data_IF_036916316394
#
_entry.id   IF_036916316394
#
_cell.length_a   1.000
_cell.length_b   1.000
_cell.length_c   1.000
_cell.angle_alpha   90.00
_cell.angle_beta   90.00
_cell.angle_gamma   90.00
#
_symmetry.space_group_name_H-M   'P 1'
#
loop_
_entity.id
_entity.type
_entity.pdbx_description
1 polymer ?
#
# COMPACT_ATOMS: atom_id res chain seq x y z
N UNK A 1 47.41 -77.09 2.18
CA UNK A 1 46.24 -77.54 2.60
C UNK A 1 45.43 -76.47 2.88
N UNK A 2 44.06 -76.16 2.65
CA UNK A 2 43.06 -75.90 3.14
C UNK A 2 43.28 -74.39 2.82
N UNK A 3 42.80 -74.32 1.85
CA UNK A 3 41.46 -73.24 1.64
C UNK A 3 40.69 -72.15 2.36
N UNK A 4 40.20 -71.04 1.42
CA UNK A 4 39.34 -69.89 1.82
C UNK A 4 38.86 -68.92 2.62
N UNK A 5 39.27 -67.82 2.59
CA UNK A 5 38.24 -67.11 2.96
C UNK A 5 38.31 -65.63 2.24
N UNK A 6 37.14 -65.22 2.22
CA UNK A 6 36.17 -64.03 0.93
C UNK A 6 36.60 -62.43 0.79
N UNK A 7 36.72 -62.43 -0.51
CA UNK A 7 36.91 -60.90 -0.62
C UNK A 7 35.78 -60.21 0.02
N UNK A 8 36.32 -59.35 1.25
CA UNK A 8 34.61 -57.93 1.26
C UNK A 8 35.82 -56.71 1.43
N UNK A 9 34.85 -56.14 0.15
CA UNK A 9 35.57 -54.92 0.06
C UNK A 9 34.70 -54.04 1.72
N UNK A 10 35.65 -53.48 2.73
CA UNK A 10 35.24 -52.23 2.98
C UNK A 10 35.94 -50.98 3.02
N UNK A 11 34.56 -50.52 1.69
CA UNK A 11 34.76 -48.93 1.76
C UNK A 11 34.76 -48.45 2.94
N UNK A 12 35.72 -47.12 3.01
CA UNK A 12 35.95 -46.46 4.24
C UNK A 12 34.96 -45.55 4.01
N UNK A 13 33.77 -44.78 5.17
CA UNK A 13 33.00 -43.43 5.06
C UNK A 13 33.67 -42.60 6.04
N UNK A 14 34.35 -41.45 4.74
CA UNK A 14 35.07 -40.47 5.46
C UNK A 14 34.18 -39.67 5.98
N UNK A 15 34.50 -39.58 7.77
CA UNK A 15 33.30 -38.93 8.62
C UNK A 15 33.82 -37.58 8.30
N UNK A 16 33.02 -36.97 7.58
CA UNK A 16 33.48 -35.21 7.53
C UNK A 16 32.73 -34.71 8.60
N UNK A 17 33.20 -34.43 9.66
CA UNK A 17 32.15 -33.64 10.48
C UNK A 17 31.79 -32.44 10.51
N UNK A 18 30.75 -32.01 10.07
CA UNK A 18 30.21 -30.88 9.48
C UNK A 18 29.84 -29.98 11.35
N UNK A 19 31.08 -29.37 11.59
CA UNK A 19 30.39 -28.16 12.58
C UNK A 19 29.63 -27.64 12.09
N UNK A 20 27.89 -27.66 12.73
CA UNK A 20 26.85 -27.22 12.64
C UNK A 20 26.98 -25.76 13.73
N UNK A 21 27.49 -24.75 13.19
CA UNK A 21 27.35 -23.51 14.31
C UNK A 21 26.12 -23.05 14.81
N UNK A 22 25.18 -23.52 15.39
CA UNK A 22 24.17 -23.47 15.90
C UNK A 22 24.07 -22.02 16.76
N UNK A 23 23.70 -20.69 16.13
CA UNK A 23 23.64 -19.87 16.37
C UNK A 23 22.52 -19.19 17.00
N UNK A 24 22.60 -19.08 18.36
CA UNK A 24 21.12 -18.35 19.39
C UNK A 24 20.50 -17.35 18.58
N UNK A 25 19.09 -18.30 18.26
CA UNK A 25 18.21 -16.76 18.04
C UNK A 25 17.93 -16.05 19.45
N UNK A 26 18.47 -14.76 19.61
CA UNK A 26 18.14 -14.60 20.58
C UNK A 26 16.65 -14.18 20.93
N UNK A 27 15.82 -15.00 20.66
CA UNK A 27 14.11 -14.33 20.72
C UNK A 27 14.43 -13.09 22.62
N UNK A 28 14.94 -12.55 22.12
CA UNK A 28 14.48 -11.25 22.95
C UNK A 28 12.52 -11.25 23.68
N UNK A 29 12.09 -12.60 24.27
CA UNK A 29 11.50 -11.91 25.02
C UNK A 29 11.11 -10.60 25.91
N UNK A 30 10.36 -9.70 25.57
CA UNK A 30 10.29 -8.70 25.97
C UNK A 30 8.79 -9.05 26.72
N UNK A 31 8.89 -9.17 28.01
CA UNK A 31 7.41 -9.80 29.05
C UNK A 31 7.17 -7.99 28.76
N UNK A 32 6.42 -7.82 28.19
CA UNK A 32 5.61 -6.40 28.17
C UNK A 32 4.18 -7.22 28.98
N UNK A 33 3.58 -6.40 29.50
CA UNK A 33 2.24 -6.53 30.31
C UNK A 33 0.82 -6.83 29.11
N UNK A 34 0.19 -7.15 28.88
CA UNK A 34 -0.34 -7.52 28.07
C UNK A 34 -1.61 -7.50 27.97
N UNK A 35 -1.70 -5.99 28.83
CA UNK A 35 -3.43 -5.60 29.19
C UNK A 35 -3.51 -4.64 28.43
N UNK A 36 -2.98 -3.37 28.11
CA UNK A 36 -3.22 -1.91 27.47
C UNK A 36 -2.15 -1.93 26.33
N UNK A 37 -1.60 -2.82 25.36
CA UNK A 37 -1.24 -2.56 24.56
C UNK A 37 -2.47 -3.84 23.22
N UNK A 38 -3.18 -2.23 22.12
CA UNK A 38 -3.70 -3.01 21.12
C UNK A 38 -3.42 -4.40 20.09
N UNK A 39 -3.70 -5.55 20.35
CA UNK A 39 -3.18 -6.71 19.99
C UNK A 39 -2.68 -6.55 18.59
N UNK A 40 -1.18 -6.19 17.94
CA UNK A 40 -0.79 -6.88 16.57
C UNK A 40 -2.12 -8.13 15.65
N UNK A 41 -2.16 -7.51 14.44
CA UNK A 41 -3.12 -8.49 13.62
C UNK A 41 -2.91 -9.63 13.71
N UNK A 42 -3.06 -10.88 13.79
CA UNK A 42 -2.21 -12.15 13.65
C UNK A 42 -2.81 -12.48 12.26
N UNK A 43 -1.86 -13.34 11.78
CA UNK A 43 -2.46 -13.94 10.19
C UNK A 43 -3.91 -14.44 9.97
N UNK A 44 -4.01 -15.26 11.49
CA UNK A 44 -5.61 -15.89 11.24
C UNK A 44 -6.28 -15.07 11.43
N UNK A 45 -6.31 -13.83 12.26
CA UNK A 45 -7.35 -12.85 12.49
C UNK A 45 -7.48 -12.01 11.04
N UNK A 46 -6.82 -11.64 10.24
CA UNK A 46 -6.49 -11.46 9.20
C UNK A 46 -7.24 -12.17 8.31
N UNK A 47 -6.92 -13.34 8.21
CA UNK A 47 -8.00 -14.40 7.20
C UNK A 47 -9.53 -14.05 7.78
N UNK A 48 -9.63 -14.37 8.61
CA UNK A 48 -11.01 -14.21 9.27
C UNK A 48 -12.09 -13.11 8.79
N UNK A 49 -10.64 -12.08 9.27
CA UNK A 49 -11.37 -10.45 8.63
C UNK A 49 -11.73 -10.42 6.92
N UNK A 50 -10.61 -11.64 6.08
CA UNK A 50 -11.04 -11.62 4.77
C UNK A 50 -11.86 -11.95 4.38
N UNK A 51 -12.43 -12.69 5.11
CA UNK A 51 -13.13 -13.91 4.82
C UNK A 51 -14.96 -13.40 4.43
N UNK A 52 -14.94 -12.58 6.08
CA UNK A 52 -15.74 -12.03 6.69
C UNK A 52 -16.40 -10.75 5.42
N UNK A 53 -15.60 -9.92 4.99
CA UNK A 53 -14.89 -8.52 4.15
C UNK A 53 -15.92 -9.18 2.88
N UNK A 54 -15.06 -10.26 2.57
CA UNK A 54 -15.24 -11.19 0.93
C UNK A 54 -17.02 -11.29 0.93
N UNK A 55 -17.39 -12.13 2.17
CA UNK A 55 -19.60 -12.26 2.17
C UNK A 55 -20.17 -10.97 2.09
N UNK A 56 -19.64 -9.83 3.04
CA UNK A 56 -20.06 -8.54 2.52
C UNK A 56 -20.00 -7.73 1.56
N UNK A 57 -19.39 -7.88 0.85
CA UNK A 57 -18.72 -7.24 -0.33
C UNK A 57 -19.72 -6.50 -1.07
N UNK A 58 -20.83 -7.56 -1.56
CA UNK A 58 -22.05 -7.07 -2.42
C UNK A 58 -22.51 -5.98 -1.57
N UNK A 59 -22.98 -6.25 -0.14
CA UNK A 59 -23.47 -5.01 0.12
C UNK A 59 -22.38 -3.85 0.67
N UNK A 60 -21.53 -3.86 0.53
CA UNK A 60 -20.50 -2.39 0.07
C UNK A 60 -20.21 -1.69 -0.83
N UNK A 61 -20.84 -2.37 -1.84
CA UNK A 61 -20.88 -2.15 -3.16
C UNK A 61 -22.28 -1.19 -3.60
N UNK A 62 -23.50 -1.69 -3.11
CA UNK A 62 -24.88 -1.14 -2.82
C UNK A 62 -25.18 -0.07 -2.21
N UNK A 63 -24.31 -0.13 -0.82
CA UNK A 63 -24.77 1.38 -0.01
C UNK A 63 -23.57 2.01 -0.06
N UNK A 64 -23.79 3.36 -0.29
CA UNK A 64 -23.22 4.58 0.32
C UNK A 64 -22.35 4.35 1.58
N UNK A 65 -23.57 4.90 2.51
CA UNK A 65 -23.49 5.19 4.18
C UNK A 65 -22.45 3.50 4.76
N UNK A 66 -21.51 3.21 4.51
CA UNK A 66 -20.97 1.80 5.25
C UNK A 66 -20.68 1.56 6.42
N UNK A 67 -21.27 2.93 7.70
CA UNK A 67 -21.12 2.80 8.94
C UNK A 67 -21.32 1.37 9.62
N UNK A 68 -22.96 1.00 9.31
CA UNK A 68 -23.23 -0.32 10.02
C UNK A 68 -22.61 -1.58 9.74
N UNK A 69 -22.22 -1.56 8.17
CA UNK A 69 -21.34 -2.54 7.87
C UNK A 69 -20.55 -2.93 8.43
N UNK A 70 -19.44 -2.06 9.12
CA UNK A 70 -18.26 -2.21 9.65
C UNK A 70 -18.54 -2.91 11.45
N UNK A 71 -19.37 -2.20 11.72
CA UNK A 71 -20.16 -2.62 13.03
C UNK A 71 -20.64 -4.45 13.02
N UNK A 72 -21.09 -4.18 11.52
CA UNK A 72 -21.00 -5.78 11.52
C UNK A 72 -20.24 -6.52 11.59
N UNK A 73 -19.22 -6.13 10.75
CA UNK A 73 -17.53 -7.04 10.48
C UNK A 73 -17.19 -7.14 12.03
N UNK A 74 -17.10 -6.11 12.60
CA UNK A 74 -16.36 -5.99 14.05
C UNK A 74 -17.55 -7.01 15.09
N UNK A 75 -19.00 -7.35 15.12
CA UNK A 75 -19.45 -8.02 15.71
C UNK A 75 -18.97 -9.46 15.48
N UNK A 76 -19.06 -9.57 13.91
CA UNK A 76 -18.39 -11.00 13.47
C UNK A 76 -17.13 -11.17 13.87
N UNK A 77 -16.43 -10.58 14.19
CA UNK A 77 -15.06 -10.90 14.35
C UNK A 77 -15.03 -11.23 15.91
N UNK A 78 -15.75 -10.57 16.82
CA UNK A 78 -15.96 -10.81 17.98
C UNK A 78 -16.54 -12.65 17.78
N UNK A 79 -17.36 -12.90 17.05
CA UNK A 79 -17.95 -14.14 17.31
C UNK A 79 -16.94 -15.28 16.96
N UNK A 80 -16.37 -14.69 16.20
CA UNK A 80 -14.67 -15.61 15.55
C UNK A 80 -13.89 -15.57 17.37
N UNK A 81 -13.70 -14.76 18.02
CA UNK A 81 -13.14 -14.68 19.37
C UNK A 81 -11.91 -13.48 18.72
N UNK A 82 -12.20 -12.48 17.82
CA UNK A 82 -11.81 -11.28 17.63
C UNK A 82 -12.23 -10.58 17.99
N UNK A 83 -11.39 -9.87 19.19
CA UNK A 83 -11.97 -8.36 19.84
C UNK A 83 -11.83 -6.82 19.27
N UNK A 84 -12.16 -6.90 17.88
CA UNK A 84 -11.63 -5.55 17.39
C UNK A 84 -12.91 -4.81 16.93
N UNK A 85 -13.16 -3.51 16.96
CA UNK A 85 -13.47 -2.34 17.33
C UNK A 85 -14.17 -2.19 15.52
N UNK A 86 -15.09 -1.51 15.14
CA UNK A 86 -15.60 -1.22 13.62
C UNK A 86 -14.26 -0.20 12.73
N UNK A 87 -13.96 0.74 13.98
CA UNK A 87 -12.92 1.98 13.37
C UNK A 87 -11.71 0.82 12.87
N UNK A 88 -10.93 -0.29 13.66
CA UNK A 88 -10.15 -1.15 13.80
C UNK A 88 -10.05 -1.84 12.15
N UNK A 89 -11.53 -2.53 12.01
CA UNK A 89 -11.56 -2.95 11.20
C UNK A 89 -11.52 -2.17 9.92
N UNK A 90 -11.86 -0.77 10.00
CA UNK A 90 -12.24 -0.44 8.72
C UNK A 90 -10.64 0.15 8.05
N UNK A 91 -10.29 0.60 9.33
CA UNK A 91 -8.57 0.75 9.19
C UNK A 91 -7.65 -0.08 8.73
N UNK A 92 -7.77 -1.60 9.03
CA UNK A 92 -6.99 -2.76 8.61
C UNK A 92 -7.61 -3.16 7.38
N UNK A 93 -8.93 -2.55 6.80
CA UNK A 93 -8.88 -2.60 5.54
C UNK A 93 -8.33 -2.31 4.32
N UNK A 94 -7.93 -0.45 4.87
CA UNK A 94 -7.66 0.50 4.31
C UNK A 94 -5.95 0.22 4.14
N UNK A 95 -5.62 -0.37 5.48
CA UNK A 95 -4.38 -0.82 5.18
C UNK A 95 -3.65 -1.93 3.95
N UNK A 96 -4.58 -2.97 4.47
CA UNK A 96 -4.49 -3.90 2.70
C UNK A 96 -4.78 -3.48 1.60
N UNK A 97 -5.95 -2.34 1.08
CA UNK A 97 -6.07 -2.23 -0.06
C UNK A 97 -4.56 -1.52 -0.24
N UNK A 98 -3.90 -0.71 0.51
CA UNK A 98 -3.42 0.21 0.56
C UNK A 98 -1.73 -0.28 -0.08
N UNK A 99 -1.70 -1.73 0.49
CA UNK A 99 -0.56 -2.59 0.30
C UNK A 99 -0.82 -3.51 -0.60
N UNK A 100 -2.06 -3.87 -1.10
CA UNK A 100 -2.40 -4.98 -2.19
C UNK A 100 -2.17 -3.97 -3.51
N UNK A 101 -2.71 -2.44 -3.38
CA UNK A 101 -2.14 -1.58 -5.14
C UNK A 101 -0.65 -1.05 -5.06
N UNK A 102 0.04 -0.85 -3.64
CA UNK A 102 1.35 -0.55 -3.74
C UNK A 102 1.79 -2.16 -4.43
N UNK A 103 1.63 -3.05 -4.76
CA UNK A 103 2.33 -4.29 -5.05
C UNK A 103 2.14 -4.70 -6.76
N UNK A 104 0.95 -3.36 -7.17
CA UNK A 104 1.03 -3.24 -9.09
C UNK A 104 2.56 -3.17 -9.46
N UNK A 105 3.57 -2.82 -9.02
CA UNK A 105 4.38 -2.53 -9.57
C UNK A 105 5.83 -3.49 -9.51
N UNK A 106 5.78 -4.70 -8.98
CA UNK A 106 6.46 -5.35 -8.52
C UNK A 106 6.07 -7.10 -9.22
N UNK A 107 7.06 -7.78 -9.75
CA UNK A 107 6.78 -8.94 -10.26
C UNK A 107 6.03 -10.02 -9.42
N UNK A 108 5.10 -10.57 -10.06
CA UNK A 108 3.56 -11.10 -9.00
C UNK A 108 4.34 -12.74 -8.48
N UNK A 109 5.46 -12.89 -8.88
CA UNK A 109 6.30 -14.38 -7.59
C UNK A 109 6.72 -13.60 -6.25
N UNK A 110 7.49 -12.59 -6.28
CA UNK A 110 8.34 -11.70 -5.38
C UNK A 110 6.98 -10.92 -4.32
N UNK A 111 6.05 -10.45 -5.38
CA UNK A 111 4.51 -10.22 -4.71
C UNK A 111 3.63 -10.99 -3.58
N UNK A 112 3.33 -12.49 -3.82
CA UNK A 112 2.87 -13.65 -3.53
C UNK A 112 3.94 -14.24 -2.09
N UNK A 113 5.40 -13.55 -2.06
CA UNK A 113 5.97 -13.83 -1.14
C UNK A 113 5.92 -12.78 -0.19
N UNK A 114 6.01 -11.13 -0.62
CA UNK A 114 6.04 -10.11 0.18
C UNK A 114 4.51 -10.20 1.40
N UNK A 115 3.46 -10.49 0.50
CA UNK A 115 2.22 -10.07 1.44
C UNK A 115 1.46 -11.52 1.24
N UNK A 116 1.05 -12.00 2.69
CA UNK A 116 0.49 -12.96 2.25
C UNK A 116 -1.20 -13.22 2.11
N UNK A 117 -1.66 -12.18 2.15
CA UNK A 117 -3.10 -11.90 1.60
C UNK A 117 -3.37 -11.37 0.44
N UNK A 118 -2.53 -11.46 -0.67
CA UNK A 118 -2.75 -11.03 -1.87
C UNK A 118 -3.92 -12.02 -1.90
N UNK A 119 -3.71 -13.14 -2.69
CA UNK A 119 -4.42 -13.85 -3.30
C UNK A 119 -5.93 -14.00 -2.53
N UNK A 120 -6.54 -13.68 -1.66
CA UNK A 120 -7.45 -13.33 -0.98
C UNK A 120 -8.06 -11.79 -1.16
N UNK A 121 -7.25 -11.03 -1.50
CA UNK A 121 -7.82 -9.89 -1.69
C UNK A 121 -7.65 -9.64 -3.03
N UNK A 122 -7.17 -10.15 -4.02
CA UNK A 122 -7.35 -10.50 -5.46
C UNK A 122 -8.79 -11.34 -5.78
N UNK A 123 -9.14 -12.42 -5.12
CA UNK A 123 -10.23 -12.61 -4.89
C UNK A 123 -11.47 -11.84 -5.00
N UNK A 124 -11.55 -11.41 -3.94
CA UNK A 124 -12.37 -10.36 -3.33
C UNK A 124 -12.84 -9.05 -4.19
N UNK A 125 -11.68 -8.46 -5.66
CA UNK A 125 -11.66 -7.87 -6.72
C UNK A 125 -12.05 -8.30 -7.66
N UNK A 126 -11.42 -9.67 -7.62
CA UNK A 126 -11.56 -10.59 -9.32
C UNK A 126 -13.58 -10.58 -8.89
N UNK A 127 -13.84 -11.40 -7.76
CA UNK A 127 -15.61 -11.53 -7.92
C UNK A 127 -16.02 -10.34 -8.05
N UNK A 128 -15.61 -9.13 -7.67
CA UNK A 128 -16.56 -8.21 -7.43
C UNK A 128 -16.32 -7.10 -9.35
N UNK A 129 -15.52 -7.71 -9.62
CA UNK A 129 -15.00 -7.54 -10.97
C UNK A 129 -16.00 -8.08 -12.24
N UNK A 130 -16.01 -9.47 -12.02
CA UNK A 130 -17.22 -10.27 -12.55
C UNK A 130 -18.33 -10.26 -11.99
N UNK A 131 -18.84 -9.86 -10.75
CA UNK A 131 -20.41 -9.17 -10.71
C UNK A 131 -20.57 -7.99 -11.30
N UNK A 132 -19.98 -6.93 -11.56
CA UNK A 132 -20.31 -5.82 -12.06
C UNK A 132 -20.46 -6.21 -13.75
N UNK A 133 -19.72 -6.92 -14.21
CA UNK A 133 -19.64 -7.86 -15.66
C UNK A 133 -20.69 -8.34 -16.42
N UNK A 134 -21.23 -9.49 -14.95
CA UNK A 134 -22.51 -10.17 -15.01
C UNK A 134 -23.52 -9.11 -15.15
N UNK A 135 -24.39 -7.90 -14.02
CA UNK A 135 -24.60 -7.21 -13.94
C UNK A 135 -25.20 -6.52 -15.02
N UNK A 136 -24.51 -6.06 -15.85
CA UNK A 136 -24.29 -5.20 -17.36
C UNK A 136 -25.23 -6.36 -18.73
N UNK A 137 -24.67 -7.67 -18.40
CA UNK A 137 -25.38 -8.59 -19.51
C UNK A 137 -27.10 -8.80 -18.99
N UNK A 138 -27.47 -8.83 -18.15
CA UNK A 138 -29.06 -9.15 -17.72
C UNK A 138 -29.27 -7.78 -17.89
N UNK A 139 -28.92 -6.85 -17.50
CA UNK A 139 -29.49 -5.28 -17.12
C UNK A 139 -29.38 -4.39 -18.40
N UNK A 140 -30.26 -4.47 -19.65
CA UNK A 140 -30.38 -3.76 -20.86
C UNK A 140 -30.18 -2.08 -20.49
N UNK A 141 -29.23 -1.40 -21.24
CA UNK A 141 -29.40 0.02 -21.40
C UNK A 141 -29.66 1.05 -20.32
N UNK A 142 -29.08 1.50 -19.78
CA UNK A 142 -29.52 2.45 -19.35
C UNK A 142 -27.48 3.68 -18.73
N UNK A 143 -27.28 4.46 -19.51
CA UNK A 143 -25.84 4.56 -19.38
C UNK A 143 -25.23 5.19 -18.57
N UNK A 144 -24.13 4.67 -18.22
CA UNK A 144 -23.07 5.60 -17.27
C UNK A 144 -21.44 4.55 -17.44
N UNK A 145 -21.31 4.59 -18.85
CA UNK A 145 -19.60 4.48 -18.61
C UNK A 145 -19.32 5.98 -18.34
N UNK A 146 -18.63 5.61 -17.36
CA UNK A 146 -17.66 6.21 -16.19
C UNK A 146 -17.63 5.68 -14.44
N UNK A 147 -17.47 4.37 -14.04
CA UNK A 147 -17.50 3.80 -12.87
C UNK A 147 -16.39 2.93 -12.90
N UNK A 148 -15.62 2.59 -13.84
CA UNK A 148 -14.29 1.55 -13.35
C UNK A 148 -13.34 1.93 -13.06
N UNK A 149 -13.45 2.92 -12.50
CA UNK A 149 -12.02 3.85 -11.74
C UNK A 149 -12.38 4.01 -10.37
N UNK A 150 -13.79 3.52 -9.84
CA UNK A 150 -14.08 3.61 -8.35
C UNK A 150 -13.75 2.23 -7.94
N UNK A 151 -12.45 1.48 -7.63
CA UNK A 151 -12.25 0.68 -7.29
C UNK A 151 -11.83 1.04 -5.51
N UNK A 152 -12.45 1.06 -4.88
CA UNK A 152 -12.44 1.34 -3.39
C UNK A 152 -11.79 2.93 -2.99
N UNK A 153 -13.26 4.34 -3.23
CA UNK A 153 -13.28 5.03 -2.96
C UNK A 153 -13.38 4.85 -1.15
N UNK A 154 -12.91 4.57 -0.20
CA UNK A 154 -12.96 4.59 1.25
C UNK A 154 -12.20 6.03 1.56
N UNK A 155 -13.13 6.51 1.12
CA UNK A 155 -12.26 8.30 1.40
C UNK A 155 -13.55 9.01 2.12
N UNK A 156 -13.62 9.59 3.04
CA UNK A 156 -14.52 10.53 3.83
C UNK A 156 -16.26 10.40 3.63
N UNK A 157 -16.65 9.55 5.43
CA UNK A 157 -17.50 9.95 5.17
C UNK A 157 -17.81 9.91 7.07
N UNK A 158 -16.98 11.26 7.43
CA UNK A 158 -17.33 11.88 8.21
C UNK A 158 -18.66 12.67 8.43
N UNK A 159 -19.88 12.26 8.89
CA UNK A 159 -20.81 12.61 8.89
C UNK A 159 -21.61 12.72 10.44
N UNK A 160 -21.26 14.36 10.62
CA UNK A 160 -21.70 15.28 11.53
C UNK A 160 -23.70 15.48 11.56
N UNK A 161 -24.51 14.81 12.44
CA UNK A 161 -25.78 14.61 12.08
C UNK A 161 -26.08 16.52 12.40
N UNK A 162 -26.85 16.59 10.89
CA UNK A 162 -28.57 17.70 11.26
C UNK A 162 -29.32 17.04 10.66
N UNK A 163 -30.34 16.92 11.19
CA UNK A 163 -31.78 16.27 11.02
C UNK A 163 -32.46 17.85 10.07
N UNK A 164 -32.57 17.50 8.98
CA UNK A 164 -34.10 18.13 8.43
C UNK A 164 -34.69 17.31 7.42
N UNK A 165 -35.78 16.96 7.86
CA UNK A 165 -37.21 16.87 6.98
C UNK A 165 -37.71 17.46 6.46
N UNK A 166 -37.78 17.05 5.16
CA UNK A 166 -39.13 17.55 4.39
C UNK A 166 -39.15 16.71 3.04
N UNK A 167 -40.08 15.51 2.80
CA UNK A 167 -40.58 14.50 1.70
C UNK A 167 -41.26 15.83 0.67
N UNK A 168 -40.92 15.93 -0.49
CA UNK A 168 -41.69 15.72 -1.76
C UNK A 168 -41.83 14.92 -2.95
N UNK A 169 -42.48 13.76 -3.24
CA UNK A 169 -42.86 13.48 -4.21
C UNK A 169 -44.04 14.28 -5.22
N UNK A 170 -43.49 14.47 -6.43
CA UNK A 170 -45.26 14.68 -7.54
C UNK A 170 -44.29 13.99 -8.79
N UNK A 171 -44.95 12.98 -8.71
CA UNK A 171 -45.16 12.20 -10.14
C UNK A 171 -46.34 13.29 -11.15
N UNK A 172 -45.97 13.21 -12.44
CA UNK A 172 -47.05 13.96 -13.23
C UNK A 172 -47.10 13.57 -14.51
N UNK A 173 -48.49 12.72 -14.84
CA UNK A 173 -49.01 12.12 -15.44
C UNK A 173 -49.00 12.90 -17.55
N UNK A 174 -48.91 12.11 -18.00
CA UNK A 174 -49.83 12.08 -19.44
C UNK A 174 -50.49 13.52 -19.59
N UNK A 175 -50.61 14.11 -21.08
CA UNK A 175 -51.21 14.52 -21.76
C UNK A 175 -51.19 14.23 -22.78
N UNK A 176 -52.33 13.55 -23.89
CA UNK A 176 -52.25 13.65 -25.30
C UNK A 176 -52.60 15.48 -25.64
N UNK A 177 -52.44 15.45 -26.94
CA UNK A 177 -53.25 16.77 -27.82
C UNK A 177 -52.37 16.37 -29.12
N UNK A 178 -52.98 15.87 -30.30
CA UNK A 178 -53.18 15.71 -31.17
C UNK A 178 -53.55 17.38 -31.95
N UNK A 179 -52.94 17.80 -32.42
CA UNK A 179 -53.16 19.10 -33.67
C UNK A 179 -52.45 18.35 -35.30
N UNK A 180 -52.81 18.05 -36.39
CA UNK A 180 -52.51 18.04 -38.12
C UNK A 180 -51.74 19.33 -38.48
N UNK A 181 -51.20 19.33 -39.18
CA UNK A 181 -50.58 20.62 -39.99
C UNK A 181 -50.25 19.66 -41.27
N UNK A 182 -50.94 19.57 -42.45
CA UNK A 182 -50.79 18.92 -43.84
C UNK A 182 -49.54 19.69 -44.30
N UNK A 183 -49.23 18.89 -45.65
CA UNK A 183 -48.83 19.41 -46.73
C UNK A 183 -47.32 20.16 -47.05
N UNK A 184 -46.54 19.44 -47.50
CA UNK A 184 -45.65 19.55 -48.75
C UNK A 184 -44.58 20.61 -48.83
N UNK A 185 -43.61 20.17 -49.71
CA UNK A 185 -42.62 20.85 -49.65
C UNK A 185 -40.87 19.91 -49.75
N UNK A 186 -40.51 19.96 -51.27
CA UNK A 186 -39.18 19.01 -51.32
C UNK A 186 -38.19 19.67 -51.06
N UNK A 187 -37.06 18.92 -50.61
CA UNK A 187 -35.55 18.84 -50.60
C UNK A 187 -34.77 20.37 -50.55
N UNK A 188 -33.39 19.51 -49.94
CA UNK A 188 -32.02 20.13 -50.58
C UNK A 188 -31.66 21.15 -49.33
N UNK A 189 -31.51 21.22 -48.16
CA UNK A 189 -31.03 22.15 -47.19
C UNK A 189 -30.44 21.24 -45.52
N UNK A 190 -30.63 19.43 -45.81
CA UNK A 190 -30.62 18.58 -44.42
C UNK A 190 -29.30 17.89 -44.45
N UNK A 191 -28.32 17.98 -45.23
CA UNK A 191 -27.26 17.39 -45.72
C UNK A 191 -26.11 17.97 -44.04
N UNK A 192 -25.95 19.42 -43.86
CA UNK A 192 -25.04 20.52 -43.84
C UNK A 192 -24.99 20.27 -42.29
N UNK A 193 -26.82 20.64 -41.89
CA UNK A 193 -26.93 20.21 -40.45
C UNK A 193 -26.75 18.83 -39.79
N UNK A 194 -26.69 17.71 -40.60
CA UNK A 194 -26.30 16.38 -40.48
C UNK A 194 -24.83 16.25 -39.76
N UNK A 195 -23.76 17.06 -40.93
CA UNK A 195 -22.51 16.53 -40.99
C UNK A 195 -22.12 17.47 -39.59
N UNK A 196 -23.02 18.83 -39.05
CA UNK A 196 -22.63 19.74 -38.34
C UNK A 196 -22.60 19.44 -36.85
N UNK A 197 -23.99 18.59 -36.53
CA UNK A 197 -23.91 17.64 -35.72
C UNK A 197 -23.43 16.62 -35.31
N UNK A 198 -22.54 15.78 -36.56
CA UNK A 198 -21.82 15.01 -36.38
C UNK A 198 -20.83 15.38 -35.41
N UNK A 199 -19.83 16.47 -36.69
CA UNK A 199 -18.71 17.08 -36.14
C UNK A 199 -18.66 17.70 -34.83
N UNK A 200 -20.21 18.33 -34.40
CA UNK A 200 -20.06 18.64 -33.14
C UNK A 200 -19.94 17.72 -31.99
N UNK A 201 -20.50 16.32 -32.63
CA UNK A 201 -20.55 15.10 -31.37
C UNK A 201 -18.78 14.68 -31.31
N UNK A 202 -18.26 14.58 -32.35
CA UNK A 202 -17.10 14.30 -32.54
C UNK A 202 -16.26 15.41 -32.04
N UNK A 203 -16.32 16.61 -31.54
CA UNK A 203 -15.65 17.68 -30.64
C UNK A 203 -15.77 17.68 -29.52
N UNK A 204 -17.24 17.14 -29.20
CA UNK A 204 -17.39 16.55 -27.66
C UNK A 204 -16.59 15.11 -27.29
N UNK A 205 -16.89 14.64 -28.20
CA UNK A 205 -15.83 13.48 -27.68
C UNK A 205 -14.44 13.34 -27.76
N UNK A 206 -13.95 14.46 -28.14
CA UNK A 206 -12.25 14.59 -28.30
C UNK A 206 -11.86 15.31 -27.42
N UNK A 207 -12.68 16.45 -26.95
CA UNK A 207 -12.58 17.49 -25.74
C UNK A 207 -12.66 16.47 -24.54
N UNK A 208 -13.84 15.77 -24.61
CA UNK A 208 -14.24 14.53 -23.01
C UNK A 208 -12.42 13.81 -22.74
N UNK A 209 -12.17 13.09 -24.00
CA UNK A 209 -11.38 12.38 -23.95
C UNK A 209 -9.63 13.24 -23.71
N UNK A 210 -9.53 14.33 -23.76
CA UNK A 210 -8.78 15.17 -23.42
C UNK A 210 -9.22 15.84 -21.81
N UNK A 211 -9.96 15.71 -21.32
CA UNK A 211 -10.16 16.06 -19.83
C UNK A 211 -9.91 14.87 -19.46
N UNK A 212 -10.17 13.86 -19.90
CA UNK A 212 -9.67 12.19 -19.28
C UNK A 212 -8.32 12.21 -19.41
N UNK A 213 -7.87 12.69 -20.51
CA UNK A 213 -6.58 12.22 -20.42
C UNK A 213 -5.25 12.71 -19.43
N UNK A 214 -5.73 14.21 -19.44
CA UNK A 214 -4.97 15.31 -18.59
C UNK A 214 -5.22 15.23 -16.97
N UNK A 215 -6.89 14.78 -17.16
CA UNK A 215 -7.13 14.33 -15.39
C UNK A 215 -5.89 12.87 -14.82
N UNK A 216 -5.92 11.92 -15.75
CA UNK A 216 -4.99 11.19 -15.90
C UNK A 216 -3.95 11.58 -15.80
N UNK A 217 -2.81 12.37 -16.10
CA UNK A 217 -1.65 12.81 -16.31
C UNK A 217 -1.07 13.55 -15.23
N UNK A 218 -2.36 14.45 -14.84
CA UNK A 218 -2.34 15.10 -13.76
C UNK A 218 -2.56 14.36 -12.98
N UNK A 219 -2.91 13.63 -12.40
CA UNK A 219 -2.88 12.14 -11.14
C UNK A 219 -1.81 11.65 -11.04
N UNK A 220 -1.20 11.06 -12.04
CA UNK A 220 0.15 10.26 -12.65
C UNK A 220 0.92 11.44 -12.19
N UNK A 221 1.46 13.01 -11.98
CA UNK A 221 2.11 13.56 -11.71
C UNK A 221 1.98 13.90 -10.41
N UNK A 222 1.03 14.33 -9.89
CA UNK A 222 0.82 14.26 -8.50
C UNK A 222 1.22 13.30 -7.76
N UNK A 223 1.13 12.05 -8.18
CA UNK A 223 1.76 10.97 -7.70
C UNK A 223 3.44 11.17 -7.96
N UNK A 224 3.77 11.16 -9.18
CA UNK A 224 5.68 11.32 -9.02
C UNK A 224 5.81 12.66 -8.00
N UNK A 225 5.35 13.92 -7.94
CA UNK A 225 5.52 14.74 -7.09
C UNK A 225 5.45 14.24 -5.44
N UNK A 226 4.32 13.87 -5.27
CA UNK A 226 4.73 13.34 -3.74
C UNK A 226 5.65 12.11 -3.56
N UNK A 227 5.73 11.56 -4.90
CA UNK A 227 7.26 10.57 -4.56
C UNK A 227 8.35 11.02 -4.58
N UNK A 228 8.43 12.25 -5.12
CA UNK A 228 10.10 13.35 -5.31
C UNK A 228 9.86 13.87 -4.02
N UNK A 229 9.04 14.48 -3.31
CA UNK A 229 8.82 14.97 -1.95
C UNK A 229 9.18 13.82 -0.91
N UNK A 230 8.92 12.61 -1.02
CA UNK A 230 9.27 11.68 -0.01
C UNK A 230 10.56 11.65 0.12
N UNK A 231 11.12 10.90 -1.54
CA UNK A 231 12.45 10.85 -1.60
C UNK A 231 13.43 12.14 -0.99
N UNK A 232 13.30 13.54 -1.58
CA UNK A 232 13.63 14.88 -0.56
C UNK A 232 13.90 15.09 0.90
N UNK A 233 12.56 14.28 1.67
CA UNK A 233 12.36 14.62 2.53
C UNK A 233 13.42 13.19 3.32
N UNK A 234 13.15 12.08 2.85
CA UNK A 234 14.10 11.24 3.14
C UNK A 234 15.90 12.05 3.16
N UNK A 235 16.30 11.90 1.73
CA UNK A 235 17.73 12.60 1.58
C UNK A 235 18.18 13.33 2.83
N UNK A 236 17.27 14.65 2.54
CA UNK A 236 17.25 15.49 3.51
C UNK A 236 17.51 15.01 5.41
N UNK A 237 16.51 13.77 6.00
CA UNK A 237 17.16 13.13 7.38
C UNK A 237 18.50 12.26 6.89
N UNK A 238 18.26 11.82 6.10
CA UNK A 238 19.70 11.60 6.02
C UNK A 238 20.99 12.52 6.30
N UNK A 239 21.13 13.28 4.89
CA UNK A 239 21.86 14.76 4.94
C UNK A 239 22.09 14.96 6.71
N UNK A 240 20.78 15.38 7.58
CA UNK A 240 21.03 16.17 8.31
C UNK A 240 21.73 15.00 9.79
N UNK A 241 21.55 13.93 9.43
CA UNK A 241 22.86 12.61 10.63
C UNK A 241 23.84 12.65 10.18
N UNK A 242 24.28 12.44 8.88
CA UNK A 242 25.59 12.79 8.09
C UNK A 242 26.10 13.80 8.69
N UNK A 243 25.26 15.37 8.83
CA UNK A 243 26.20 16.56 9.53
C UNK A 243 26.59 16.26 10.96
N UNK A 244 25.51 15.71 11.35
CA UNK A 244 25.48 15.66 12.97
C UNK A 244 26.84 14.95 13.15
N UNK A 245 26.75 13.00 12.18
CA UNK A 245 28.10 12.49 12.67
C UNK A 245 29.83 13.25 12.42
N UNK A 246 29.30 13.94 11.13
CA UNK A 246 30.61 15.18 11.16
C UNK A 246 30.83 15.98 12.04
N UNK A 247 30.13 16.40 12.98
CA UNK A 247 30.04 17.49 13.27
C UNK A 247 30.74 16.73 15.12
N UNK A 248 29.83 15.62 15.52
CA UNK A 248 30.70 14.82 16.09
C UNK A 248 32.08 13.81 15.88
N UNK A 249 32.47 13.49 14.74
CA UNK A 249 33.58 13.08 14.76
C UNK A 249 34.60 14.19 14.35
N UNK A 250 34.45 15.75 14.22
CA UNK A 250 35.35 16.93 14.82
C UNK A 250 35.74 17.12 15.57
N UNK A 251 34.50 17.24 16.66
CA UNK A 251 34.67 17.34 17.77
C UNK A 251 36.04 16.46 18.35
N UNK A 252 35.48 15.15 18.30
CA UNK A 252 36.53 14.13 19.10
C UNK A 252 37.62 14.76 18.15
N UNK A 253 37.92 14.65 16.81
CA UNK A 253 39.59 14.54 16.35
C UNK A 253 39.96 16.25 17.38
N UNK A 254 38.82 16.82 17.90
CA UNK A 254 39.80 18.36 18.52
C UNK A 254 40.21 18.05 19.56
N UNK A 255 39.32 16.74 20.20
CA UNK A 255 39.62 16.46 21.62
C UNK A 255 40.99 15.67 21.66
N UNK A 256 41.29 14.46 20.53
CA UNK A 256 42.03 14.15 20.37
C UNK A 256 43.33 14.73 19.79
N UNK A 257 43.52 15.67 19.06
CA UNK A 257 44.51 16.47 18.89
C UNK A 257 45.59 17.27 19.88
N UNK A 258 44.01 17.89 20.83
CA UNK A 258 44.40 18.51 22.60
C UNK A 258 44.94 17.51 23.44
N UNK A 259 44.74 16.09 23.10
CA UNK A 259 45.59 14.94 23.74
C UNK A 259 46.65 14.89 22.99
N UNK A 260 47.13 14.81 22.35
CA UNK A 260 48.19 14.46 21.29
C UNK A 260 49.23 15.79 21.54
N UNK A 261 48.57 16.85 21.04
CA UNK A 261 49.65 18.09 21.88
C UNK A 261 50.38 17.90 23.33
N UNK A 262 49.52 17.55 24.07
CA UNK A 262 49.67 17.02 25.53
C UNK A 262 50.41 15.99 25.45
N UNK A 263 50.31 15.13 25.03
CA UNK A 263 51.33 13.87 25.11
C UNK A 263 52.33 14.16 24.30
N UNK A 264 52.80 15.16 23.07
CA UNK A 264 54.35 15.52 22.38
C UNK A 264 54.51 16.18 23.26
N UNK A 265 54.08 17.03 24.31
CA UNK A 265 54.81 17.98 25.26
C UNK A 265 55.35 17.06 26.26
N UNK A 266 54.76 15.98 26.87
CA UNK A 266 54.95 15.07 28.10
C UNK A 266 56.81 14.16 26.96
N UNK A 267 56.30 14.05 26.09
CA UNK A 267 57.24 13.25 25.18
C UNK A 267 58.43 13.61 24.96
N UNK A 268 58.94 15.30 24.44
CA UNK A 268 59.54 16.09 24.22
C UNK A 268 60.07 16.33 25.59
N UNK A 269 59.46 16.47 26.80
CA UNK A 269 60.50 16.35 27.74
C UNK A 269 60.90 15.15 28.34
N UNK A 270 60.76 14.18 28.44
CA UNK A 270 61.20 12.77 28.56
C UNK A 270 62.22 12.98 27.66
N UNK A 271 62.30 12.63 26.45
CA UNK A 271 63.26 12.90 25.45
C UNK A 271 64.98 14.46 25.77
N UNK A 272 63.67 15.55 26.50
CA UNK A 272 64.93 16.55 26.73
C UNK A 272 65.50 16.09 27.92
N UNK A 273 65.45 15.16 28.94
CA UNK A 273 65.97 14.25 30.40
C UNK A 273 66.62 13.11 29.88
N UNK A 274 66.12 12.59 29.24
CA UNK A 274 67.07 11.54 28.63
C UNK A 274 68.80 11.95 27.71
N UNK A 275 68.55 12.95 27.38
CA UNK A 275 69.54 13.70 26.21
C UNK A 275 70.14 14.19 27.15
N UNK A 276 70.12 14.79 28.76
CA UNK A 276 70.87 15.51 29.44
C UNK A 276 71.54 14.08 30.81
N UNK A 277 70.94 13.42 30.82
CA UNK A 277 71.31 11.90 31.45
C UNK A 277 72.50 11.79 30.58
N UNK A 278 72.33 10.88 29.44
CA UNK A 278 73.31 9.96 28.14
C UNK A 278 74.43 11.87 28.32
N UNK A 279 74.36 12.80 28.50
CA UNK A 279 75.42 14.16 28.73
C UNK A 279 76.30 13.77 30.06
N UNK A 280 75.82 13.37 31.03
CA UNK A 280 76.10 13.44 32.36
C UNK A 280 77.34 11.76 32.56
N UNK A 281 76.86 10.92 32.03
CA UNK A 281 77.65 9.73 31.55
C UNK A 281 78.76 9.49 30.88
N UNK A 282 78.80 10.70 30.46
CA UNK A 282 79.93 11.07 29.35
C UNK A 282 81.04 11.99 29.59
#
# INVERSE_FOLDING_TARGET
MFVMEDHLHHHHPHQQQQHQQHLPQHHISVNVDTSDRFPQWSLQETKEFLIIRADLDRSFMETKRNKLLWEVIATKMKEQGFNRSAEQCKCKWKNLVTRYKGCETIEPEAMRQQFPFFNEMQAIFAARMQRMLWAEAEGGASGSKKKAAQLSSDDEDDNEDSDADKGRVRKKKKGKSSVNIATSGSSSGNSNNLREILEDFMKQQIQMEMQWREAFEARENERRLKEMEWRQTMEALENERLMMDRRWREREEQRRMREEARAEKRDALITALLNKLRREDM
#
